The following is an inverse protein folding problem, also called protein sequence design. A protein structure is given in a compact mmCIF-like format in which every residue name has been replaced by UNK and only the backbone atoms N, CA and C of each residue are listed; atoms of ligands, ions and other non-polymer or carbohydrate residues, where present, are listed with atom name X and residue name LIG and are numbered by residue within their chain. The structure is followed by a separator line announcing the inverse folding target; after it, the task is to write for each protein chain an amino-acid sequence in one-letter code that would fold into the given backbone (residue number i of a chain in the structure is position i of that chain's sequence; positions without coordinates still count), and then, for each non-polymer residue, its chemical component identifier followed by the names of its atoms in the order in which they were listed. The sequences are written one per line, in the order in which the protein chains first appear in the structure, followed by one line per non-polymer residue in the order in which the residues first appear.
data_IF_551342599660
#
_entry.id   IF_551342599660
#
_cell.length_a   1.000
_cell.length_b   1.000
_cell.length_c   1.000
_cell.angle_alpha   90.00
_cell.angle_beta   90.00
_cell.angle_gamma   90.00
#
_symmetry.space_group_name_H-M   'P 1'
#
loop_
_entity.id
_entity.type
_entity.pdbx_description
1 polymer ?
#
# COMPACT_ATOMS: atom_id res chain seq x y z
N UNK A 1 36.87 -19.48 39.07
CA UNK A 1 36.56 -18.34 37.93
C UNK A 1 37.67 -19.07 36.92
N UNK A 2 37.11 -17.97 35.77
CA UNK A 2 37.87 -18.46 34.39
C UNK A 2 37.02 -19.41 33.65
N UNK A 3 36.15 -18.57 32.54
CA UNK A 3 35.90 -19.64 31.44
C UNK A 3 36.56 -18.85 30.23
N UNK A 4 37.41 -19.96 29.11
CA UNK A 4 37.37 -19.56 27.64
C UNK A 4 36.55 -20.29 27.25
N UNK A 5 35.39 -19.96 26.22
CA UNK A 5 35.86 -19.00 24.88
C UNK A 5 35.43 -20.15 23.21
N UNK A 6 34.13 -20.12 22.81
CA UNK A 6 34.04 -20.71 21.22
C UNK A 6 34.54 -20.06 20.51
N UNK A 7 35.29 -21.19 19.33
CA UNK A 7 35.37 -20.83 18.43
C UNK A 7 34.77 -21.11 16.88
N UNK A 8 34.36 -19.69 16.41
CA UNK A 8 33.65 -19.62 14.93
C UNK A 8 33.20 -20.57 14.15
N UNK A 9 32.90 -21.15 13.76
CA UNK A 9 32.24 -21.65 11.93
C UNK A 9 31.88 -20.39 11.29
N UNK A 10 31.85 -20.93 9.85
CA UNK A 10 32.41 -19.89 8.93
C UNK A 10 31.14 -19.24 8.20
N UNK A 11 31.18 -17.95 7.97
CA UNK A 11 30.35 -16.65 7.41
C UNK A 11 30.04 -17.27 5.87
N UNK A 12 28.63 -18.00 6.25
CA UNK A 12 27.64 -18.17 5.25
C UNK A 12 26.80 -16.75 4.94
N UNK A 13 27.94 -15.60 3.97
CA UNK A 13 27.44 -14.73 3.04
C UNK A 13 26.27 -15.03 2.23
N UNK A 14 24.72 -14.98 2.47
CA UNK A 14 23.35 -15.28 2.43
C UNK A 14 22.98 -13.63 1.37
N UNK A 15 23.43 -13.64 0.05
CA UNK A 15 22.98 -12.95 -0.53
C UNK A 15 21.17 -13.12 -0.84
N UNK A 16 20.82 -12.28 -0.16
CA UNK A 16 18.88 -12.37 -0.04
C UNK A 16 18.59 -12.39 -1.33
N UNK A 17 18.17 -13.21 -2.18
CA UNK A 17 17.57 -13.58 -3.60
C UNK A 17 16.33 -12.78 -3.48
N UNK A 18 16.47 -11.59 -3.97
CA UNK A 18 15.50 -10.65 -3.99
C UNK A 18 14.55 -11.18 -5.07
N UNK A 19 13.60 -12.40 -5.04
CA UNK A 19 12.25 -12.61 -6.16
C UNK A 19 11.64 -11.26 -5.70
N UNK A 20 10.78 -10.93 -6.76
CA UNK A 20 9.39 -10.00 -6.27
C UNK A 20 8.61 -10.74 -5.40
N UNK A 21 8.00 -9.53 -4.91
CA UNK A 21 6.67 -10.59 -3.68
C UNK A 21 5.53 -11.33 -4.69
N UNK A 22 6.16 -12.42 -4.66
CA UNK A 22 4.78 -13.10 -5.47
C UNK A 22 4.10 -13.51 -4.31
N UNK A 23 2.73 -12.54 -3.91
CA UNK A 23 1.57 -13.09 -2.90
C UNK A 23 0.79 -11.94 -2.65
N UNK A 24 0.27 -11.67 -1.76
CA UNK A 24 -1.01 -11.07 -1.71
C UNK A 24 -0.73 -9.39 -1.75
N UNK A 25 -0.07 -8.90 -1.69
CA UNK A 25 1.41 -7.75 -1.28
C UNK A 25 1.14 -7.15 -2.86
N UNK A 26 1.53 -7.83 -4.43
CA UNK A 26 1.21 -7.19 -5.19
C UNK A 26 -0.05 -7.60 -5.98
N UNK A 27 -0.44 -7.91 -5.50
CA UNK A 27 -2.68 -8.51 -6.18
C UNK A 27 -3.11 -6.83 -5.36
N UNK A 28 -3.27 -6.65 -4.20
CA UNK A 28 -3.95 -5.83 -3.44
C UNK A 28 -3.70 -4.39 -3.69
N UNK A 29 -4.72 -3.91 -4.55
CA UNK A 29 -4.92 -2.94 -4.70
C UNK A 29 -5.13 -1.76 -3.63
N UNK A 30 -4.82 0.08 -3.74
CA UNK A 30 -5.58 0.63 -2.67
C UNK A 30 -6.03 1.96 -3.64
N UNK A 31 -7.14 2.26 -3.60
CA UNK A 31 -8.03 3.38 -4.05
C UNK A 31 -8.44 4.50 -3.42
N UNK A 32 -7.73 5.10 -3.95
CA UNK A 32 -7.82 6.52 -3.18
C UNK A 32 -9.06 7.22 -4.13
N UNK A 33 -10.32 7.66 -3.33
CA UNK A 33 -11.38 8.09 -4.34
C UNK A 33 -11.25 9.97 -4.22
N UNK A 34 -11.19 10.34 -4.87
CA UNK A 34 -11.54 12.02 -4.80
C UNK A 34 -10.17 12.52 -3.99
N UNK A 35 -8.98 12.21 -4.18
CA UNK A 35 -8.51 12.51 -2.92
C UNK A 35 -8.30 14.50 -3.43
N UNK A 36 -8.45 15.16 -2.36
CA UNK A 36 -8.59 16.68 -2.37
C UNK A 36 -7.13 17.40 -2.07
N UNK A 37 -6.27 16.71 -1.24
CA UNK A 37 -5.12 17.92 -1.21
C UNK A 37 -3.83 16.58 -1.44
N UNK A 38 -2.48 16.97 -2.58
CA UNK A 38 -1.67 16.25 -2.92
C UNK A 38 -0.93 15.74 -1.82
N UNK A 39 -0.71 16.42 -0.42
CA UNK A 39 -0.17 15.83 0.36
C UNK A 39 -0.57 14.33 0.93
N UNK A 40 -1.93 14.52 0.89
CA UNK A 40 -2.85 13.17 1.34
C UNK A 40 -2.03 11.80 0.06
N UNK A 41 -2.17 12.21 -0.81
CA UNK A 41 -1.68 11.36 -1.65
C UNK A 41 -0.26 10.38 -1.89
N UNK A 42 0.78 11.87 -1.15
CA UNK A 42 2.14 11.54 -1.26
C UNK A 42 2.29 10.55 0.37
N UNK A 43 1.60 11.31 1.26
CA UNK A 43 1.57 10.34 2.55
C UNK A 43 0.94 8.74 2.28
N UNK A 44 0.01 8.38 1.51
CA UNK A 44 -0.53 7.41 1.25
C UNK A 44 0.76 6.59 0.68
N UNK A 45 0.64 6.85 -0.45
CA UNK A 45 2.15 6.15 -1.10
C UNK A 45 3.10 5.87 0.17
N UNK A 46 3.32 6.71 0.78
CA UNK A 46 4.80 5.89 1.89
C UNK A 46 3.79 6.12 2.84
N UNK A 47 2.96 5.23 3.13
CA UNK A 47 2.41 4.44 3.83
C UNK A 47 2.26 3.29 3.45
N UNK A 48 1.87 2.65 2.25
CA UNK A 48 1.62 1.66 1.27
C UNK A 48 3.57 1.14 1.48
N UNK A 49 4.57 1.73 1.15
CA UNK A 49 5.76 1.32 0.99
C UNK A 49 6.74 0.47 2.36
N UNK A 50 5.79 1.52 3.56
CA UNK A 50 6.30 1.12 4.59
C UNK A 50 5.72 -0.45 4.87
N UNK A 51 4.28 -0.43 4.70
CA UNK A 51 3.74 -1.89 4.26
C UNK A 51 3.85 -2.65 3.64
N UNK A 52 4.80 -2.74 2.64
CA UNK A 52 5.44 -3.39 1.68
C UNK A 52 4.35 -3.45 0.25
N UNK A 53 3.62 -2.61 0.43
CA UNK A 53 2.80 -2.59 -0.87
C UNK A 53 3.18 -1.95 -1.72
N UNK A 54 2.32 -1.60 -3.32
CA UNK A 54 3.35 -0.74 -4.13
C UNK A 54 1.95 -0.17 -5.27
N UNK A 55 0.84 -1.08 -4.67
CA UNK A 55 -0.24 -0.54 -5.98
C UNK A 55 -1.05 0.30 -5.57
N UNK A 56 -0.94 1.64 -6.00
CA UNK A 56 -2.03 2.94 -5.79
C UNK A 56 -3.03 3.01 -6.72
N UNK A 57 -3.90 3.50 -6.36
CA UNK A 57 -4.92 4.04 -7.68
C UNK A 57 -5.56 5.24 -6.78
N UNK A 58 -5.90 5.96 -8.08
CA UNK A 58 -6.54 7.76 -7.77
C UNK A 58 -7.45 8.12 -9.22
N UNK A 59 -8.76 7.41 -8.02
CA UNK A 59 -10.26 8.08 -9.06
C UNK A 59 -10.39 9.45 -8.55
N UNK A 60 -9.89 10.12 -9.75
CA UNK A 60 -10.57 11.02 -10.41
C UNK A 60 -10.12 12.80 -9.09
N UNK A 61 -8.96 12.46 -8.78
CA UNK A 61 -8.01 13.26 -8.17
C UNK A 61 -8.70 15.09 -8.62
N UNK A 62 -8.46 15.77 -7.31
CA UNK A 62 -8.86 16.70 -7.46
C UNK A 62 -8.44 17.69 -8.75
N UNK A 63 -6.46 17.14 -8.06
CA UNK A 63 -5.34 17.89 -8.70
C UNK A 63 -4.86 17.50 -9.87
N UNK A 64 -5.02 17.85 -10.87
CA UNK A 64 -4.36 16.98 -12.12
C UNK A 64 -2.99 16.80 -11.82
N UNK A 65 -2.47 15.49 -12.45
CA UNK A 65 -0.40 15.03 -12.51
C UNK A 65 -0.27 15.39 -11.02
N UNK A 66 -0.98 14.89 -9.75
CA UNK A 66 -0.69 14.17 -8.65
C UNK A 66 0.83 13.75 -8.04
N UNK A 67 1.06 12.92 -9.34
CA UNK A 67 2.42 12.44 -9.27
C UNK A 67 3.52 13.01 -9.12
N UNK A 68 3.57 14.30 -9.44
CA UNK A 68 4.57 14.76 -10.11
C UNK A 68 4.26 16.31 -9.16
N UNK A 69 3.13 16.42 -8.36
CA UNK A 69 3.30 17.23 -7.21
C UNK A 69 4.18 17.35 -6.43
N UNK A 70 4.84 18.73 -5.79
CA UNK A 70 6.11 19.45 -5.53
C UNK A 70 5.53 18.09 -3.99
N UNK A 71 4.32 18.73 -3.23
CA UNK A 71 3.66 18.39 -2.24
C UNK A 71 3.52 17.29 -1.78
N UNK A 72 3.10 16.30 -2.83
CA UNK A 72 3.11 14.69 -3.03
C UNK A 72 4.13 14.15 -3.22
N UNK A 73 5.27 14.59 -3.51
CA UNK A 73 6.86 14.53 -3.65
C UNK A 73 7.13 14.61 -2.23
N UNK A 74 7.23 15.66 -1.23
CA UNK A 74 7.60 15.93 -0.39
C UNK A 74 6.72 15.20 0.88
N UNK A 75 5.66 14.76 0.64
CA UNK A 75 4.98 13.91 1.75
C UNK A 75 5.08 12.28 1.37
N UNK A 76 5.74 12.06 0.17
CA UNK A 76 5.97 10.66 0.15
C UNK A 76 7.40 10.01 0.87
N UNK A 77 8.06 11.42 0.71
CA UNK A 77 9.70 11.00 2.12
C UNK A 77 9.84 9.60 1.22
N UNK A 78 10.63 9.17 0.17
CA UNK A 78 10.91 7.98 -0.12
C UNK A 78 10.13 6.80 -1.01
N UNK A 79 9.20 7.24 -1.01
CA UNK A 79 7.73 6.01 -1.54
C UNK A 79 7.61 7.05 -3.08
N UNK A 80 9.00 7.66 -3.43
CA UNK A 80 8.58 8.20 -4.81
C UNK A 80 8.00 6.79 -6.04
N UNK A 81 8.81 6.20 -5.69
CA UNK A 81 8.31 4.48 -6.67
C UNK A 81 7.06 4.50 -6.64
N UNK A 82 6.49 4.34 -5.86
CA UNK A 82 4.73 3.81 -5.66
C UNK A 82 4.03 5.20 -5.80
N UNK A 83 4.32 6.76 -5.87
CA UNK A 83 3.54 7.63 -6.26
C UNK A 83 3.94 7.80 -7.58
N UNK A 84 4.77 7.49 -8.35
CA UNK A 84 5.06 8.12 -9.47
C UNK A 84 4.73 6.51 -10.43
N UNK A 85 4.19 5.11 -9.62
CA UNK A 85 3.74 4.35 -10.72
C UNK A 85 1.93 4.25 -9.87
N UNK A 86 1.40 5.17 -9.65
CA UNK A 86 -0.13 5.43 -9.01
C UNK A 86 -0.77 5.34 -10.47
N UNK A 87 -2.02 4.51 -10.78
CA UNK A 87 -2.90 4.78 -11.51
C UNK A 87 -3.55 5.94 -11.64
N UNK A 88 -3.95 6.68 -12.27
CA UNK A 88 -5.26 7.25 -12.36
C UNK A 88 -6.09 6.70 -13.46
N UNK A 89 -7.52 7.16 -12.68
CA UNK A 89 -8.31 6.62 -13.27
C UNK A 89 -9.77 7.28 -13.31
N UNK A 90 -10.81 7.14 -14.04
CA UNK A 90 -11.95 8.50 -14.25
C UNK A 90 -12.83 8.29 -13.37
N UNK A 91 -13.01 6.53 -13.25
CA UNK A 91 -14.28 6.12 -12.20
C UNK A 91 -13.87 5.05 -11.13
N UNK A 92 -14.31 4.88 -9.88
CA UNK A 92 -14.60 3.88 -9.23
C UNK A 92 -14.67 2.68 -10.04
N UNK A 93 -15.66 2.21 -10.95
CA UNK A 93 -15.81 0.74 -11.60
C UNK A 93 -14.33 0.60 -12.54
N UNK A 94 -13.74 1.44 -13.05
CA UNK A 94 -12.18 1.52 -13.50
C UNK A 94 -11.29 0.82 -12.40
N UNK A 95 -11.21 1.68 -11.35
CA UNK A 95 -10.33 1.09 -10.55
C UNK A 95 -10.69 -0.55 -9.56
N UNK A 96 -12.21 -0.75 -9.87
CA UNK A 96 -11.99 -2.13 -9.45
C UNK A 96 -12.03 -3.09 -10.44
N UNK A 97 -11.94 -2.62 -11.59
CA UNK A 97 -11.88 -3.46 -12.65
C UNK A 97 -10.87 -4.90 -12.76
N UNK A 98 -11.66 -6.25 -12.89
CA UNK A 98 -10.98 -7.25 -12.24
C UNK A 98 -10.83 -7.59 -10.64
N UNK A 99 -10.82 -6.96 -9.83
CA UNK A 99 -11.59 -6.81 -8.54
C UNK A 99 -12.12 -8.01 -7.80
N UNK A 100 -11.80 -8.87 -7.66
CA UNK A 100 -12.95 -10.11 -7.26
C UNK A 100 -13.52 -9.65 -6.08
N UNK A 101 -12.88 -9.30 -5.16
CA UNK A 101 -13.38 -8.53 -3.56
C UNK A 101 -12.49 -7.42 -3.23
N UNK A 102 -13.65 -6.01 -2.42
CA UNK A 102 -12.90 -5.14 -2.34
C UNK A 102 -14.01 -4.65 -0.49
N UNK A 103 -12.54 -3.75 -0.16
CA UNK A 103 -13.41 -3.95 1.48
C UNK A 103 -13.68 -1.92 1.05
N UNK A 104 -14.83 -1.27 1.56
CA UNK A 104 -14.56 0.30 1.85
C UNK A 104 -14.24 0.47 3.34
N UNK A 105 -13.66 1.58 3.48
CA UNK A 105 -13.37 2.05 4.48
C UNK A 105 -14.30 3.21 4.89
N UNK A 106 -14.59 2.99 6.47
CA UNK A 106 -15.79 4.48 6.85
C UNK A 106 -15.27 4.65 8.54
N UNK A 107 -15.28 6.02 8.35
CA UNK A 107 -15.17 6.38 9.87
C UNK A 107 -16.02 6.49 10.56
N UNK A 108 -17.70 6.41 9.54
CA UNK A 108 -19.31 6.74 10.36
C UNK A 108 -19.84 5.49 10.23
N UNK A 109 -20.96 4.76 11.27
CA UNK A 109 -21.73 3.81 11.41
C UNK A 109 -22.39 4.34 9.75
N UNK A 110 -22.74 3.21 8.88
CA UNK A 110 -23.81 3.22 7.49
C UNK A 110 -24.68 2.58 8.01
N UNK A 111 -26.17 3.42 7.60
CA UNK A 111 -27.00 2.54 7.97
C UNK A 111 -27.07 1.56 6.74
N UNK A 112 -27.06 1.77 5.46
CA UNK A 112 -26.97 0.70 4.35
C UNK A 112 -25.60 0.06 4.10
N UNK A 113 -25.51 -1.21 3.63
CA UNK A 113 -23.89 -1.59 3.74
C UNK A 113 -23.74 -3.10 4.11
N UNK A 114 -22.83 -3.83 4.11
CA UNK A 114 -22.32 -4.69 4.07
C UNK A 114 -22.22 -5.17 5.59
N UNK A 115 -21.99 -6.00 6.31
CA UNK A 115 -21.89 -5.87 8.07
C UNK A 115 -20.59 -5.71 7.95
N UNK A 116 -20.22 -4.69 9.39
CA UNK A 116 -18.99 -3.78 9.08
C UNK A 116 -18.23 -4.90 10.06
N UNK A 117 -16.67 -4.55 9.49
CA UNK A 117 -15.82 -5.23 9.82
C UNK A 117 -14.53 -4.75 10.37
N UNK A 118 -13.68 -5.10 11.32
CA UNK A 118 -12.49 -4.37 12.37
C UNK A 118 -11.39 -4.44 11.13
N UNK A 119 -10.78 -3.28 10.59
CA UNK A 119 -9.30 -3.95 9.81
C UNK A 119 -8.69 -5.24 10.19
N UNK A 120 -8.81 -5.97 11.35
CA UNK A 120 -7.92 -7.43 11.72
C UNK A 120 -8.90 -8.46 11.09
N UNK A 121 -10.22 -8.69 11.12
CA UNK A 121 -11.36 -9.70 10.77
C UNK A 121 -11.19 -9.21 9.50
N UNK A 122 -11.13 -8.03 8.57
CA UNK A 122 -11.10 -8.31 7.22
C UNK A 122 -9.95 -8.47 6.52
N UNK A 123 -8.72 -8.64 7.22
CA UNK A 123 -7.21 -8.72 6.36
C UNK A 123 -7.28 -9.99 6.16
N UNK A 124 -8.18 -10.83 7.22
CA UNK A 124 -8.19 -12.71 7.57
C UNK A 124 -8.77 -13.10 6.54
N UNK A 125 -10.04 -12.32 6.11
CA UNK A 125 -11.18 -12.78 5.10
C UNK A 125 -10.81 -12.70 3.66
N UNK A 126 -9.32 -11.81 3.27
CA UNK A 126 -8.54 -10.94 2.67
C UNK A 126 -8.07 -12.81 1.88
N UNK A 127 -7.51 -13.72 3.09
CA UNK A 127 -6.52 -14.51 2.19
C UNK A 127 -7.48 -15.67 1.77
N UNK A 128 -8.48 -15.93 2.41
CA UNK A 128 -9.64 -16.89 2.03
C UNK A 128 -9.51 -16.46 0.69
#
# INVERSE_FOLDING_TARGET
METPQNPAAPSESGAASSLPPSGGFTSTRFVLVEPSHPGNVGAAARALKTMGFSRLVLVAPRVPHVQSDPEAIAMASGADDVLASAHVVPTLGDALSGVHWSIALTARVREYGPPRLAPRAAAEQART
#
